data_IF_735386037867
#
_entry.id   IF_735386037867
#
_cell.length_a   1.000
_cell.length_b   1.000
_cell.length_c   1.000
_cell.angle_alpha   90.00
_cell.angle_beta   90.00
_cell.angle_gamma   90.00
#
_symmetry.space_group_name_H-M   'P 1'
#
loop_
_entity.id
_entity.type
_entity.pdbx_description
1 polymer ?
#
# COMPACT_ATOMS: atom_id res chain seq x y z
N UNK A 1 -49.18 -22.58 -29.11
CA UNK A 1 -49.61 -21.35 -29.43
C UNK A 1 -49.04 -20.32 -29.34
N UNK A 2 -48.26 -19.71 -30.07
CA UNK A 2 -48.57 -18.95 -31.84
C UNK A 2 -49.42 -17.45 -31.19
N UNK A 3 -48.08 -16.53 -31.89
CA UNK A 3 -48.34 -15.82 -32.64
C UNK A 3 -49.46 -14.02 -32.87
N UNK A 4 -49.08 -12.96 -32.73
CA UNK A 4 -48.08 -12.20 -33.64
C UNK A 4 -47.46 -10.74 -33.17
N UNK A 5 -46.76 -10.07 -33.57
CA UNK A 5 -45.89 -9.73 -34.25
C UNK A 5 -46.37 -8.41 -35.30
N UNK A 6 -45.74 -7.23 -34.72
CA UNK A 6 -46.24 -6.34 -35.95
C UNK A 6 -45.00 -5.30 -35.84
N UNK A 7 -44.43 -5.49 -37.03
CA UNK A 7 -43.04 -4.33 -36.93
C UNK A 7 -43.56 -3.11 -38.01
N UNK A 8 -43.34 -2.05 -37.88
CA UNK A 8 -43.39 -1.15 -38.89
C UNK A 8 -42.00 -0.21 -39.00
N UNK A 9 -40.84 -1.04 -40.25
CA UNK A 9 -40.26 -0.25 -41.05
C UNK A 9 -40.01 1.19 -41.60
N UNK A 10 -39.97 2.24 -41.74
CA UNK A 10 -39.31 2.91 -42.83
C UNK A 10 -38.16 3.83 -42.72
N UNK A 11 -37.38 3.58 -43.68
CA UNK A 11 -36.08 3.59 -44.00
C UNK A 11 -35.87 5.12 -45.08
N UNK A 12 -34.41 5.22 -44.43
CA UNK A 12 -33.67 6.23 -45.13
C UNK A 12 -34.24 7.76 -46.27
N UNK A 13 -33.85 8.52 -45.85
CA UNK A 13 -32.41 9.57 -46.68
C UNK A 13 -31.36 9.84 -46.59
N UNK A 14 -30.53 10.11 -47.71
CA UNK A 14 -29.22 10.17 -47.92
C UNK A 14 -28.61 11.29 -48.54
N UNK A 15 -28.22 12.39 -47.89
CA UNK A 15 -27.68 13.46 -48.81
C UNK A 15 -27.29 14.82 -47.72
N UNK A 16 -26.22 15.32 -47.94
CA UNK A 16 -25.17 15.43 -49.35
C UNK A 16 -23.78 15.62 -48.27
N UNK A 17 -22.99 14.84 -48.22
CA UNK A 17 -21.07 15.61 -47.99
C UNK A 17 -20.83 17.04 -48.96
N UNK A 18 -20.80 17.96 -48.90
CA UNK A 18 -20.54 19.25 -49.73
C UNK A 18 -18.93 19.70 -49.15
N UNK A 19 -18.22 19.43 -50.42
CA UNK A 19 -16.70 19.86 -50.44
C UNK A 19 -17.17 21.29 -50.77
N UNK A 20 -15.93 21.80 -50.26
CA UNK A 20 -15.82 23.24 -50.96
C UNK A 20 -14.11 23.11 -51.22
N UNK A 21 -13.35 23.81 -52.28
CA UNK A 21 -11.90 23.83 -52.78
C UNK A 21 -11.61 25.35 -52.90
N UNK A 22 -10.43 25.24 -52.76
CA UNK A 22 -9.35 26.26 -52.95
C UNK A 22 -9.83 28.09 -53.07
N UNK A 23 -9.39 28.29 -52.45
CA UNK A 23 -8.30 29.72 -52.15
C UNK A 23 -7.31 30.48 -51.68
N UNK A 24 -6.49 29.59 -52.26
CA UNK A 24 -4.76 30.16 -51.39
C UNK A 24 -4.42 31.62 -51.64
N UNK A 25 -4.66 32.11 -50.46
CA UNK A 25 -3.32 33.26 -50.57
C UNK A 25 -2.32 33.62 -49.85
N UNK A 26 -1.31 34.22 -50.62
CA UNK A 26 0.31 33.56 -49.85
C UNK A 26 0.50 34.72 -49.01
N UNK A 27 0.63 34.53 -47.72
CA UNK A 27 1.12 35.79 -46.49
C UNK A 27 2.43 35.01 -46.76
N UNK A 28 3.67 36.20 -46.92
CA UNK A 28 4.97 35.86 -46.92
C UNK A 28 5.21 35.95 -45.09
N UNK A 29 6.46 35.38 -44.97
CA UNK A 29 6.96 35.23 -43.17
C UNK A 29 7.65 36.09 -42.77
N UNK A 30 7.17 36.62 -41.87
CA UNK A 30 8.28 37.62 -40.89
C UNK A 30 8.80 36.89 -39.99
N UNK A 31 10.51 37.13 -39.65
CA UNK A 31 11.44 36.62 -38.56
C UNK A 31 11.06 36.95 -37.65
N UNK A 32 10.44 36.71 -36.29
CA UNK A 32 10.38 36.62 -34.93
C UNK A 32 10.37 35.89 -33.66
N UNK A 33 11.54 35.66 -33.66
CA UNK A 33 11.87 34.38 -32.72
C UNK A 33 10.95 35.19 -31.19
N UNK A 34 9.82 34.93 -30.79
CA UNK A 34 9.47 35.07 -28.83
C UNK A 34 10.23 33.49 -28.53
N UNK A 35 11.53 33.98 -27.92
CA UNK A 35 11.74 33.33 -26.63
C UNK A 35 10.74 33.24 -25.68
N UNK A 36 10.63 32.18 -24.84
CA UNK A 36 9.97 31.41 -23.76
C UNK A 36 11.31 31.56 -22.74
N UNK A 37 10.90 33.19 -22.08
CA UNK A 37 11.90 33.61 -20.94
C UNK A 37 11.38 32.34 -19.78
N UNK A 38 11.84 31.76 -19.54
CA UNK A 38 12.06 30.65 -18.08
C UNK A 38 12.48 31.65 -17.29
N UNK A 39 12.02 31.89 -15.94
CA UNK A 39 12.37 32.73 -14.74
C UNK A 39 13.35 31.55 -13.85
N UNK A 40 14.42 31.47 -13.75
CA UNK A 40 15.49 30.62 -13.18
C UNK A 40 15.82 31.68 -11.75
N UNK A 41 16.45 31.74 -10.75
CA UNK A 41 16.83 31.93 -9.79
C UNK A 41 18.03 32.43 -10.28
N UNK A 42 19.07 33.44 -10.41
CA UNK A 42 20.50 33.77 -10.43
C UNK A 42 20.52 33.70 -8.82
N UNK A 43 21.83 32.87 -8.93
CA UNK A 43 23.18 32.71 -7.32
C UNK A 43 24.26 32.35 -8.27
N UNK A 44 25.01 33.49 -8.42
CA UNK A 44 26.53 32.99 -8.15
C UNK A 44 27.68 32.58 -8.64
N UNK A 45 27.85 33.03 -9.58
CA UNK A 45 29.34 32.31 -10.41
C UNK A 45 30.39 32.11 -9.36
N UNK A 46 30.93 30.80 -9.68
CA UNK A 46 32.27 30.27 -8.75
C UNK A 46 32.92 29.47 -9.51
N UNK A 47 33.62 28.64 -10.50
CA UNK A 47 34.67 28.35 -11.04
C UNK A 47 35.03 27.08 -10.72
N UNK A 48 35.07 25.91 -12.01
CA UNK A 48 35.79 24.64 -12.18
C UNK A 48 36.98 24.81 -11.09
N UNK A 49 36.90 23.57 -10.87
CA UNK A 49 38.19 22.52 -10.00
C UNK A 49 38.45 21.42 -9.84
N UNK A 50 38.74 20.77 -11.08
CA UNK A 50 38.61 18.94 -10.96
C UNK A 50 39.98 18.59 -9.77
N UNK A 51 40.04 18.35 -8.82
CA UNK A 51 40.78 17.28 -8.67
C UNK A 51 40.91 16.72 -6.95
N UNK A 52 40.54 15.68 -6.71
CA UNK A 52 40.22 14.99 -5.36
C UNK A 52 39.39 14.01 -5.62
N UNK A 53 39.63 12.72 -6.03
CA UNK A 53 38.75 11.55 -5.42
C UNK A 53 39.18 11.09 -4.45
N UNK A 54 38.52 11.26 -3.37
CA UNK A 54 38.08 10.86 -2.38
C UNK A 54 37.63 9.61 -2.88
N UNK A 55 38.05 8.59 -2.91
CA UNK A 55 37.87 7.08 -3.11
C UNK A 55 36.89 6.82 -2.10
N UNK A 56 35.13 6.91 -1.99
CA UNK A 56 34.13 6.55 -1.36
C UNK A 56 34.62 4.80 -1.58
N UNK A 57 34.78 3.87 -1.13
CA UNK A 57 34.84 2.49 -1.15
C UNK A 57 33.56 2.36 -0.86
N UNK A 58 33.53 1.67 -2.45
CA UNK A 58 32.34 0.89 -2.89
C UNK A 58 32.87 -0.54 -2.41
N UNK A 59 32.08 -1.20 -1.27
CA UNK A 59 32.50 -2.29 -0.32
C UNK A 59 31.18 -3.03 -1.36
N UNK A 60 31.92 -4.10 -2.14
CA UNK A 60 31.13 -4.67 -2.83
C UNK A 60 29.92 -5.88 -2.23
N UNK A 61 29.16 -5.18 -1.58
CA UNK A 61 27.74 -5.93 -1.76
C UNK A 61 26.92 -5.71 -2.66
N UNK A 62 26.25 -6.17 -3.82
CA UNK A 62 25.15 -6.50 -4.21
C UNK A 62 24.13 -5.45 -3.67
N UNK A 63 24.05 -4.28 -3.94
CA UNK A 63 23.21 -3.12 -2.79
C UNK A 63 21.93 -3.35 -2.81
N UNK A 64 21.59 -4.38 -1.70
CA UNK A 64 20.42 -5.23 -2.30
C UNK A 64 19.01 -4.15 -1.48
N UNK A 65 18.42 -3.65 -2.53
CA UNK A 65 17.25 -2.83 -2.18
C UNK A 65 16.53 -2.97 -1.21
N UNK A 66 16.45 -1.51 -0.18
CA UNK A 66 15.77 -2.16 1.31
C UNK A 66 14.22 -2.24 1.22
N UNK A 67 13.74 -3.05 0.28
CA UNK A 67 12.60 -3.44 -0.12
C UNK A 67 11.75 -3.45 1.59
N UNK A 68 10.01 -3.15 2.15
CA UNK A 68 9.79 -3.01 2.93
C UNK A 68 8.03 -3.53 2.42
N UNK A 69 7.62 -4.21 3.08
CA UNK A 69 6.02 -4.42 3.36
C UNK A 69 5.55 -4.08 4.68
N UNK A 70 5.41 -3.19 4.81
CA UNK A 70 4.34 -3.22 6.43
C UNK A 70 3.02 -2.82 6.13
N UNK A 71 2.78 -3.59 7.81
CA UNK A 71 1.43 -3.18 7.72
C UNK A 71 0.86 -2.51 9.21
N UNK A 72 0.26 -1.72 9.24
CA UNK A 72 0.10 -0.24 9.89
C UNK A 72 -1.04 0.59 9.44
N UNK A 73 -1.29 2.17 9.71
CA UNK A 73 -2.18 2.57 9.47
C UNK A 73 -2.00 3.83 8.92
N UNK A 74 -2.11 4.65 7.92
CA UNK A 74 -1.49 5.81 7.17
C UNK A 74 -2.14 6.77 8.37
N UNK A 75 -1.87 8.04 8.75
CA UNK A 75 -2.19 9.38 9.42
C UNK A 75 -1.83 9.80 8.06
N UNK A 76 -2.38 11.10 8.02
CA UNK A 76 -2.09 12.45 7.77
C UNK A 76 -1.81 13.55 8.14
N UNK A 77 -0.89 14.50 8.54
CA UNK A 77 -0.38 15.37 9.20
C UNK A 77 -0.05 16.37 8.58
N UNK A 78 -0.37 17.78 8.85
CA UNK A 78 0.07 19.17 8.08
C UNK A 78 1.15 19.46 9.10
N UNK A 79 2.63 19.57 7.85
CA UNK A 79 3.92 19.71 8.18
C UNK A 79 4.53 20.85 8.53
N UNK A 80 3.25 22.11 8.35
CA UNK A 80 3.46 23.73 8.63
C UNK A 80 2.48 24.07 9.03
N UNK A 81 2.14 25.11 9.44
CA UNK A 81 0.82 25.89 9.75
C UNK A 81 0.32 26.68 8.39
N UNK A 82 0.94 26.84 7.33
CA UNK A 82 0.37 27.51 5.59
C UNK A 82 -0.18 26.34 5.20
N UNK A 83 0.33 24.95 5.44
CA UNK A 83 -0.87 23.89 5.02
C UNK A 83 -2.13 23.85 5.53
N UNK A 84 -1.68 23.85 6.93
CA UNK A 84 -3.20 23.55 8.08
C UNK A 84 -3.74 25.04 7.30
N UNK A 85 -3.36 26.76 7.40
CA UNK A 85 -4.36 27.50 7.24
C UNK A 85 -5.05 27.24 5.90
N UNK A 86 -4.52 26.91 4.32
CA UNK A 86 -4.83 27.00 3.32
C UNK A 86 -6.12 25.75 3.13
N UNK A 87 -5.66 24.83 4.28
CA UNK A 87 -6.85 23.58 4.24
C UNK A 87 -7.93 24.09 5.02
N UNK A 88 -7.69 24.81 5.87
CA UNK A 88 -8.88 25.30 7.00
C UNK A 88 -9.89 26.60 5.89
N UNK A 89 -9.12 26.88 4.76
CA UNK A 89 -9.86 27.93 3.73
C UNK A 89 -10.43 27.06 2.52
N UNK A 90 -9.76 26.03 2.23
CA UNK A 90 -10.59 25.31 1.04
C UNK A 90 -11.60 24.69 1.92
N UNK A 91 -11.57 24.14 3.02
CA UNK A 91 -12.90 23.55 4.12
C UNK A 91 -14.07 24.80 4.36
N UNK A 92 -13.87 25.98 3.87
CA UNK A 92 -14.89 27.18 3.71
C UNK A 92 -15.32 27.06 2.99
N UNK A 93 -14.79 26.45 1.43
CA UNK A 93 -15.67 26.41 0.30
C UNK A 93 -16.28 25.34 -0.20
N UNK A 94 -16.52 24.58 1.12
CA UNK A 94 -16.80 22.92 0.88
C UNK A 94 -18.32 22.52 1.75
N UNK A 95 -19.17 22.31 1.25
CA UNK A 95 -20.43 21.56 2.32
C UNK A 95 -19.98 20.49 3.11
N UNK A 96 -19.65 21.12 4.67
CA UNK A 96 -19.61 20.62 5.14
C UNK A 96 -20.28 20.55 6.79
N UNK A 97 -21.83 21.15 6.24
CA UNK A 97 -22.52 20.75 7.21
C UNK A 97 -22.97 19.88 8.11
N UNK A 98 -23.06 19.06 8.71
CA UNK A 98 -23.45 17.98 9.84
C UNK A 98 -22.02 17.02 9.30
N UNK A 99 -21.49 17.03 9.11
CA UNK A 99 -20.22 15.86 8.84
C UNK A 99 -19.23 16.43 10.11
N UNK A 100 -18.45 15.21 10.72
CA UNK A 100 -17.33 15.43 11.65
C UNK A 100 -15.92 15.85 10.83
N UNK A 101 -15.07 15.99 11.54
CA UNK A 101 -13.79 17.23 11.40
C UNK A 101 -12.92 15.48 10.33
N UNK A 102 -12.90 14.63 10.71
CA UNK A 102 -12.41 13.40 9.96
C UNK A 102 -13.33 13.50 8.86
N UNK A 103 -14.51 13.35 8.26
CA UNK A 103 -15.07 12.82 7.20
C UNK A 103 -15.23 14.61 6.46
N UNK A 104 -14.37 15.92 6.93
CA UNK A 104 -14.88 16.97 6.67
C UNK A 104 -13.43 17.15 5.82
N UNK A 105 -12.45 15.92 7.07
CA UNK A 105 -10.92 16.03 6.56
C UNK A 105 -11.21 14.79 5.03
N UNK A 106 -11.81 14.04 4.83
CA UNK A 106 -12.16 13.41 3.96
C UNK A 106 -12.47 13.79 2.50
N UNK A 107 -13.19 14.58 2.82
CA UNK A 107 -14.27 15.26 1.65
C UNK A 107 -13.21 16.19 1.16
N UNK A 108 -12.87 16.77 1.44
CA UNK A 108 -11.77 17.91 1.21
C UNK A 108 -10.70 17.89 0.52
N UNK A 109 -10.03 16.10 0.81
CA UNK A 109 -8.98 15.80 0.41
C UNK A 109 -9.41 15.11 -1.00
N UNK A 110 -10.36 14.27 -1.27
CA UNK A 110 -11.09 13.69 -1.98
C UNK A 110 -10.89 14.46 -3.15
N UNK A 111 -11.25 15.76 -3.31
CA UNK A 111 -11.90 16.85 -4.36
C UNK A 111 -10.65 16.99 -5.11
N UNK A 112 -10.78 16.75 -6.75
CA UNK A 112 -9.81 16.77 -7.33
C UNK A 112 -8.66 18.10 -6.90
N UNK A 113 -9.62 19.17 -7.02
CA UNK A 113 -9.27 20.50 -7.07
C UNK A 113 -8.28 20.86 -5.62
N UNK A 114 -8.41 20.23 -4.77
CA UNK A 114 -7.35 19.89 -3.73
C UNK A 114 -5.96 19.07 -3.51
N UNK A 115 -5.91 18.42 -4.68
CA UNK A 115 -4.62 17.71 -4.63
C UNK A 115 -2.85 18.35 -4.69
N UNK A 116 -2.91 19.41 -4.79
CA UNK A 116 -1.86 19.91 -4.22
C UNK A 116 -2.04 19.90 -3.24
N UNK A 117 -3.13 19.94 -2.10
CA UNK A 117 -2.63 19.94 -0.30
C UNK A 117 -2.05 18.78 -0.08
N UNK A 118 -3.06 17.64 -1.03
CA UNK A 118 -2.81 15.94 -0.54
C UNK A 118 -1.18 15.99 -0.67
N UNK A 119 -0.20 16.50 -1.85
CA UNK A 119 0.88 16.46 -2.21
C UNK A 119 1.46 17.16 -1.11
N UNK A 120 0.96 17.96 -0.32
CA UNK A 120 2.08 18.60 0.83
C UNK A 120 1.75 18.65 2.00
N UNK A 121 0.83 17.51 2.62
CA UNK A 121 0.66 16.81 3.47
C UNK A 121 1.69 16.17 3.65
N UNK A 122 2.30 15.77 4.89
CA UNK A 122 2.97 14.76 5.59
C UNK A 122 2.06 13.04 5.74
N UNK A 123 2.47 12.33 5.05
CA UNK A 123 1.83 10.75 5.31
C UNK A 123 2.52 10.22 6.68
N UNK A 124 2.16 9.31 7.45
CA UNK A 124 2.91 8.85 8.57
C UNK A 124 2.26 7.35 8.58
N UNK A 125 3.07 6.39 8.18
CA UNK A 125 2.59 5.04 8.75
C UNK A 125 2.99 4.57 10.05
N UNK A 126 1.83 4.55 10.50
CA UNK A 126 2.19 4.10 12.10
C UNK A 126 1.96 3.02 12.57
N UNK A 127 2.91 1.89 13.21
CA UNK A 127 2.77 0.49 13.19
C UNK A 127 2.34 0.08 15.06
N UNK A 128 1.75 -0.64 15.23
CA UNK A 128 1.16 -0.12 16.76
C UNK A 128 1.67 0.82 17.39
N UNK A 129 0.84 1.89 16.84
CA UNK A 129 0.53 3.13 17.54
C UNK A 129 2.24 3.91 17.58
N UNK A 130 3.48 3.69 16.67
CA UNK A 130 4.54 4.30 16.70
C UNK A 130 4.82 4.34 15.10
N UNK A 131 4.67 5.81 15.04
CA UNK A 131 4.99 6.37 13.39
C UNK A 131 6.82 5.82 13.03
N UNK A 132 6.24 4.69 11.91
CA UNK A 132 7.63 4.21 11.67
C UNK A 132 8.21 4.94 10.44
N UNK A 133 7.24 5.17 9.51
CA UNK A 133 7.51 5.92 8.08
C UNK A 133 6.93 6.77 7.56
N UNK A 134 7.56 7.81 6.65
CA UNK A 134 7.31 8.79 5.67
C UNK A 134 7.13 8.12 4.41
N UNK A 135 5.75 8.15 4.02
CA UNK A 135 5.01 8.07 3.08
C UNK A 135 5.34 8.59 1.38
N UNK A 136 5.45 8.26 0.60
CA UNK A 136 6.06 9.28 -0.56
C UNK A 136 5.25 8.65 -2.12
N UNK A 137 4.32 8.89 -2.43
CA UNK A 137 4.32 7.86 -3.83
C UNK A 137 5.37 8.44 -4.98
N UNK A 138 5.38 6.91 -5.66
CA UNK A 138 6.59 6.94 -6.45
C UNK A 138 5.93 7.17 -7.50
N UNK A 139 4.53 6.78 -8.21
CA UNK A 139 4.17 7.76 -8.77
C UNK A 139 3.25 8.87 -8.79
N UNK A 140 3.65 9.66 -8.98
CA UNK A 140 2.52 11.48 -8.21
C UNK A 140 0.96 11.25 -8.97
N UNK A 141 0.56 9.62 -9.52
CA UNK A 141 -1.23 9.51 -9.51
C UNK A 141 -1.17 8.91 -8.62
N UNK A 142 -0.93 8.15 -7.65
CA UNK A 142 -0.77 7.12 -6.70
C UNK A 142 -1.36 8.30 -5.40
N UNK A 143 -1.48 9.17 -5.40
CA UNK A 143 -1.57 10.15 -4.08
C UNK A 143 -3.17 10.34 -3.97
N UNK A 144 -4.25 9.58 -4.61
CA UNK A 144 -5.39 8.94 -4.65
C UNK A 144 -5.49 7.98 -3.40
N UNK A 145 -4.41 6.70 -3.33
CA UNK A 145 -4.38 5.81 -2.57
C UNK A 145 -4.00 6.57 -1.13
N UNK A 146 -3.52 7.47 -0.23
CA UNK A 146 -3.67 7.79 0.66
C UNK A 146 -4.50 8.64 0.49
N UNK A 147 -5.34 9.30 0.08
CA UNK A 147 -6.70 9.85 0.83
C UNK A 147 -7.72 8.54 0.87
N UNK A 148 -7.80 7.61 0.29
CA UNK A 148 -8.40 5.81 -0.07
C UNK A 148 -7.95 5.81 1.45
N UNK A 149 -6.70 5.87 1.95
CA UNK A 149 -6.62 4.91 3.13
C UNK A 149 -6.99 5.68 4.63
N UNK A 150 -7.29 6.83 4.42
CA UNK A 150 -7.61 7.75 5.93
C UNK A 150 -9.15 7.64 5.98
N UNK A 151 -9.66 7.50 5.15
CA UNK A 151 -11.74 6.83 5.27
C UNK A 151 -11.94 8.23 5.59
N UNK A 152 -13.47 8.09 5.35
CA UNK A 152 -14.23 8.98 6.02
C UNK A 152 -14.45 8.45 7.25
N UNK A 153 -14.40 7.64 7.82
CA UNK A 153 -14.76 7.05 9.55
C UNK A 153 -13.79 5.87 10.14
N UNK A 154 -12.56 6.35 10.22
CA UNK A 154 -11.74 5.26 10.29
C UNK A 154 -11.85 4.70 11.42
N UNK A 155 -11.84 3.55 11.79
CA UNK A 155 -11.52 2.74 13.34
C UNK A 155 -10.04 2.31 13.90
N UNK A 156 -9.68 2.29 15.17
CA UNK A 156 -8.59 2.13 15.44
C UNK A 156 -8.27 0.47 15.16
N UNK A 157 -8.65 -0.49 14.38
CA UNK A 157 -8.16 -1.40 14.23
C UNK A 157 -8.13 -1.66 12.26
N UNK A 158 -8.53 -0.43 11.70
CA UNK A 158 -8.22 -0.60 10.35
C UNK A 158 -6.57 -0.74 9.79
N UNK A 159 -6.77 -1.32 8.62
CA UNK A 159 -4.96 -2.44 8.24
C UNK A 159 -4.95 -1.43 6.93
N UNK A 160 -3.57 -0.55 6.68
CA UNK A 160 -3.06 -0.54 5.70
C UNK A 160 -1.97 -1.35 5.66
N UNK A 161 -1.46 -1.98 4.22
CA UNK A 161 -0.46 -2.15 3.58
C UNK A 161 0.02 -1.46 2.52
N UNK A 162 1.39 -1.08 3.16
CA UNK A 162 2.79 -0.78 2.38
C UNK A 162 3.67 -1.34 1.81
N UNK A 163 4.07 -1.17 0.24
CA UNK A 163 4.47 -2.07 -0.19
C UNK A 163 5.16 -0.66 -1.19
N UNK A 164 6.95 -0.92 -0.64
CA UNK A 164 7.74 -0.39 -1.48
C UNK A 164 8.91 -0.50 -1.13
N UNK A 165 9.81 0.85 -1.38
CA UNK A 165 11.07 1.42 -1.49
C UNK A 165 11.57 1.88 -0.57
N UNK A 166 12.67 1.57 0.85
CA UNK A 166 12.75 2.13 1.79
C UNK A 166 13.98 3.16 1.19
N UNK A 167 13.61 4.50 1.57
CA UNK A 167 14.85 5.52 0.79
C UNK A 167 15.66 6.44 2.71
N UNK A 168 16.04 7.43 2.41
CA UNK A 168 16.84 7.76 3.52
C UNK A 168 16.34 8.36 4.60
N UNK A 169 16.37 8.64 6.23
CA UNK A 169 15.94 9.31 6.87
C UNK A 169 15.61 10.77 6.32
N UNK A 170 14.05 11.14 6.68
CA UNK A 170 13.47 12.20 6.76
C UNK A 170 14.22 13.70 6.80
N UNK A 171 14.82 14.47 6.60
CA UNK A 171 14.91 15.87 6.81
C UNK A 171 14.16 16.34 7.90
N UNK A 172 14.04 17.11 8.76
CA UNK A 172 13.07 17.53 10.27
C UNK A 172 12.36 18.73 9.52
N UNK A 173 12.94 19.17 8.32
CA UNK A 173 11.88 20.41 7.80
C UNK A 173 10.63 19.60 6.83
N UNK A 174 10.89 18.08 6.50
CA UNK A 174 10.02 17.72 6.01
C UNK A 174 8.54 17.47 6.27
N UNK A 175 8.18 16.98 7.77
CA UNK A 175 7.16 16.85 8.72
C UNK A 175 7.74 16.91 9.74
N UNK A 176 7.09 18.71 10.29
CA UNK A 176 7.83 19.06 11.61
C UNK A 176 8.60 18.80 12.62
N UNK A 177 9.59 18.34 11.88
CA UNK A 177 11.06 17.78 12.84
C UNK A 177 11.01 16.47 12.83
N UNK A 178 9.81 15.87 12.81
CA UNK A 178 9.66 14.04 12.32
C UNK A 178 10.97 13.33 11.56
N UNK A 179 11.76 13.07 12.13
CA UNK A 179 12.91 12.37 11.71
C UNK A 179 12.99 10.55 11.45
N UNK A 180 11.97 10.47 10.56
CA UNK A 180 12.05 8.48 10.15
C UNK A 180 12.49 8.57 8.74
N UNK A 181 12.65 7.54 8.47
CA UNK A 181 12.87 6.53 7.19
C UNK A 181 11.25 6.69 6.21
N UNK A 182 11.97 7.20 4.72
CA UNK A 182 11.02 7.65 3.66
C UNK A 182 11.12 6.00 3.19
N UNK A 183 9.25 5.96 2.57
CA UNK A 183 9.16 4.50 2.05
C UNK A 183 8.85 5.20 0.86
N UNK A 184 9.34 5.43 -0.61
CA UNK A 184 8.51 5.59 -1.49
C UNK A 184 7.74 4.16 -2.14
N UNK A 185 6.49 4.42 -2.20
CA UNK A 185 5.42 3.20 -1.71
C UNK A 185 5.23 2.69 -4.10
N UNK A 186 4.87 1.92 -4.68
CA UNK A 186 4.67 1.35 -5.31
C UNK A 186 2.67 1.10 -4.97
N UNK A 187 2.78 0.35 -4.18
CA UNK A 187 1.05 0.41 -3.89
C UNK A 187 1.25 0.54 -2.11
N UNK A 188 -0.71 0.78 -1.99
CA UNK A 188 -1.30 0.78 -0.65
C UNK A 188 -2.64 -0.04 -0.66
N UNK A 189 -2.72 -0.72 0.27
CA UNK A 189 -4.20 -1.57 0.42
C UNK A 189 -4.66 -1.17 1.53
N UNK A 190 -6.04 -1.13 1.08
CA UNK A 190 -6.47 -0.07 3.03
C UNK A 190 -7.81 -1.81 2.81
N UNK A 191 -7.92 -2.21 4.30
CA UNK A 191 -9.12 -3.11 4.65
C UNK A 191 -9.24 -3.06 5.96
N UNK A 192 -10.82 -2.94 6.04
CA UNK A 192 -11.32 -3.24 7.28
C UNK A 192 -11.20 -4.44 7.99
N UNK A 193 -11.18 -4.72 9.47
CA UNK A 193 -10.92 -5.89 10.10
C UNK A 193 -11.88 -6.84 9.88
N UNK A 194 -13.54 -6.13 9.89
CA UNK A 194 -14.77 -6.64 10.12
C UNK A 194 -14.51 -7.77 8.96
N UNK A 195 -14.25 -7.38 7.76
CA UNK A 195 -14.20 -7.60 6.58
C UNK A 195 -13.46 -8.83 6.11
N UNK A 196 -12.33 -8.75 7.15
CA UNK A 196 -11.36 -9.68 7.02
C UNK A 196 -11.63 -11.05 8.02
N UNK A 197 -12.09 -10.80 9.06
CA UNK A 197 -12.80 -11.78 10.09
C UNK A 197 -13.68 -12.61 9.33
N UNK A 198 -14.68 -11.49 8.69
CA UNK A 198 -15.95 -12.49 8.05
C UNK A 198 -15.54 -13.03 7.11
N UNK A 199 -14.52 -13.09 6.79
CA UNK A 199 -13.71 -13.50 5.01
C UNK A 199 -13.24 -14.89 5.55
N UNK A 200 -12.61 -15.15 6.87
CA UNK A 200 -12.25 -16.47 7.79
C UNK A 200 -13.25 -17.65 7.53
N UNK A 201 -13.10 -18.52 6.65
CA UNK A 201 -13.19 -19.97 6.61
C UNK A 201 -13.96 -20.50 8.08
N UNK A 202 -15.33 -21.06 8.00
CA UNK A 202 -15.85 -21.60 9.27
C UNK A 202 -15.44 -22.90 9.15
N UNK A 203 -15.05 -23.74 10.18
CA UNK A 203 -14.63 -25.29 10.46
C UNK A 203 -16.06 -25.73 10.03
N UNK A 204 -17.09 -26.88 9.54
CA UNK A 204 -17.56 -28.06 9.35
C UNK A 204 -18.76 -28.10 10.82
N UNK A 205 -17.95 -28.39 11.59
CA UNK A 205 -18.15 -29.00 12.96
C UNK A 205 -18.81 -27.53 13.68
N UNK A 206 -18.22 -26.51 13.60
CA UNK A 206 -18.72 -25.50 14.18
C UNK A 206 -19.85 -24.58 13.98
N UNK A 207 -20.87 -23.94 14.96
CA UNK A 207 -21.98 -23.08 14.44
C UNK A 207 -21.47 -21.80 14.50
N UNK A 208 -22.01 -20.46 13.68
CA UNK A 208 -21.27 -19.41 13.07
C UNK A 208 -21.58 -18.21 14.66
N UNK A 209 -22.33 -18.48 15.38
CA UNK A 209 -22.35 -18.04 16.40
C UNK A 209 -21.18 -18.44 17.53
N UNK A 210 -20.79 -19.97 17.70
CA UNK A 210 -19.84 -20.30 18.27
C UNK A 210 -18.83 -20.13 17.29
N UNK A 211 -18.39 -20.25 16.21
CA UNK A 211 -17.02 -19.63 15.82
C UNK A 211 -16.43 -18.06 16.04
N UNK A 212 -17.62 -16.91 16.04
CA UNK A 212 -17.68 -15.19 15.87
C UNK A 212 -16.33 -15.18 16.49
N UNK A 213 -16.07 -15.30 18.02
CA UNK A 213 -15.02 -15.07 18.83
C UNK A 213 -14.11 -15.86 18.65
N UNK A 214 -13.95 -17.05 18.60
CA UNK A 214 -12.84 -18.15 18.51
C UNK A 214 -12.46 -17.20 16.80
N UNK A 215 -12.91 -16.83 15.80
CA UNK A 215 -12.17 -16.62 14.80
C UNK A 215 -11.77 -15.22 14.95
N UNK A 216 -12.16 -13.97 15.80
CA UNK A 216 -11.52 -12.96 16.06
C UNK A 216 -10.23 -13.52 17.08
N UNK A 217 -9.79 -14.33 18.30
CA UNK A 217 -8.94 -14.21 18.56
C UNK A 217 -8.01 -15.31 17.62
N UNK A 218 -8.56 -15.89 17.26
CA UNK A 218 -7.35 -16.27 16.03
C UNK A 218 -7.01 -15.30 15.18
N UNK A 219 -7.69 -14.31 14.39
CA UNK A 219 -7.09 -13.59 13.59
C UNK A 219 -6.48 -12.26 14.60
N UNK A 220 -6.41 -11.94 15.56
CA UNK A 220 -5.52 -11.12 16.17
C UNK A 220 -4.64 -12.26 16.78
N UNK A 221 -4.53 -13.26 17.16
CA UNK A 221 -3.43 -13.81 17.31
C UNK A 221 -2.27 -13.89 15.82
N UNK A 222 -2.88 -13.87 14.73
CA UNK A 222 -2.01 -14.09 13.50
C UNK A 222 -1.68 -12.16 13.34
N UNK A 223 -2.61 -11.51 13.50
CA UNK A 223 -2.03 -10.45 13.09
C UNK A 223 -0.93 -9.83 14.19
N UNK A 224 -0.73 -10.69 15.37
CA UNK A 224 0.39 -10.18 16.08
C UNK A 224 1.52 -10.19 15.33
N UNK A 225 1.64 -11.42 14.62
CA UNK A 225 2.95 -11.61 13.58
C UNK A 225 3.54 -10.35 12.96
N UNK A 226 2.61 -9.46 12.40
CA UNK A 226 2.60 -8.81 12.17
C UNK A 226 3.06 -6.91 12.68
N UNK A 227 3.39 -7.22 14.14
CA UNK A 227 3.99 -6.32 15.04
C UNK A 227 5.05 -6.39 14.89
N UNK A 228 5.68 -5.72 13.48
CA UNK A 228 6.90 -5.29 12.79
C UNK A 228 7.21 -4.47 12.09
N UNK A 229 8.41 -4.00 11.52
CA UNK A 229 8.54 -2.82 10.63
C UNK A 229 8.84 -3.58 9.23
N UNK A 230 8.07 -4.45 8.94
CA UNK A 230 8.12 -4.70 7.53
C UNK A 230 9.51 -4.32 6.17
N UNK A 231 10.79 -4.05 7.20
CA UNK A 231 11.71 -4.00 6.17
C UNK A 231 12.93 -4.82 5.94
N UNK A 232 12.38 -6.42 7.15
CA UNK A 232 13.38 -7.69 6.96
C UNK A 232 13.13 -8.64 6.39
N UNK A 233 13.63 -9.66 5.60
CA UNK A 233 12.98 -10.47 5.21
C UNK A 233 12.05 -11.70 6.11
N UNK A 234 12.38 -11.54 7.25
CA UNK A 234 11.11 -11.88 7.89
C UNK A 234 10.05 -11.53 8.27
N UNK A 235 10.57 -9.79 8.42
CA UNK A 235 9.07 -9.12 8.48
C UNK A 235 7.89 -9.54 6.93
N UNK A 236 8.61 -9.14 6.04
CA UNK A 236 8.17 -8.99 4.83
C UNK A 236 7.48 -10.57 4.93
N UNK A 237 8.10 -11.39 4.77
CA UNK A 237 7.06 -12.54 4.67
C UNK A 237 5.96 -12.70 5.20
N UNK A 238 6.02 -12.77 6.90
CA UNK A 238 5.37 -12.41 7.69
C UNK A 238 3.91 -11.84 7.40
N UNK A 239 4.17 -10.39 7.04
CA UNK A 239 3.15 -9.50 6.77
C UNK A 239 2.90 -9.96 4.96
N UNK A 240 3.12 -10.90 4.52
CA UNK A 240 2.73 -10.83 3.31
C UNK A 240 1.89 -12.36 3.11
N UNK A 241 2.43 -13.30 3.87
CA UNK A 241 1.39 -14.51 4.49
C UNK A 241 0.07 -14.19 5.25
N UNK A 242 0.09 -13.14 6.05
CA UNK A 242 -0.91 -13.09 6.84
C UNK A 242 -1.94 -12.07 5.50
N UNK A 243 -1.34 -10.91 5.04
CA UNK A 243 -2.39 -10.34 3.80
C UNK A 243 -2.68 -11.23 2.71
N UNK A 244 -2.19 -12.21 2.08
CA UNK A 244 -2.20 -12.35 0.88
C UNK A 244 -2.00 -14.14 0.83
N UNK A 245 -1.94 -14.76 1.81
CA UNK A 245 -1.95 -16.15 1.83
C UNK A 245 -3.84 -16.34 2.48
N UNK A 246 -4.37 -16.76 2.48
CA UNK A 246 -5.78 -17.05 3.12
C UNK A 246 -5.71 -18.74 3.75
N UNK A 247 -4.79 -19.45 3.02
CA UNK A 247 -4.72 -20.76 3.74
C UNK A 247 -4.30 -20.84 5.29
N UNK A 248 -3.27 -19.69 5.66
CA UNK A 248 -2.86 -19.92 7.43
C UNK A 248 -4.65 -19.79 8.00
N UNK A 249 -5.51 -18.85 7.67
CA UNK A 249 -6.72 -18.53 8.19
C UNK A 249 -7.36 -20.12 8.73
N UNK A 250 -7.57 -20.78 7.18
CA UNK A 250 -8.38 -22.30 7.10
C UNK A 250 -7.56 -22.74 8.12
N UNK A 251 -5.88 -23.45 7.50
CA UNK A 251 -5.17 -24.52 8.80
C UNK A 251 -5.84 -23.74 9.72
N UNK A 252 -5.33 -22.40 10.14
CA UNK A 252 -5.82 -22.22 11.71
C UNK A 252 -7.06 -22.57 12.57
N UNK A 253 -8.21 -22.21 11.51
CA UNK A 253 -9.54 -22.90 11.76
C UNK A 253 -9.41 -24.12 11.90
N UNK A 254 -8.73 -24.78 10.90
CA UNK A 254 -9.11 -26.84 11.12
C UNK A 254 -8.38 -26.99 12.58
N UNK A 255 -7.73 -26.85 12.50
CA UNK A 255 -6.27 -26.80 13.59
C UNK A 255 -6.93 -26.75 15.27
N UNK A 256 -8.18 -25.39 14.71
CA UNK A 256 -8.99 -25.15 16.27
C UNK A 256 -9.90 -25.71 16.19
N UNK A 257 -10.38 -26.63 15.41
CA UNK A 257 -11.92 -27.26 15.32
C UNK A 257 -11.28 -29.10 16.02
N UNK A 258 -9.63 -29.17 15.97
CA UNK A 258 -9.06 -30.52 16.26
C UNK A 258 -8.02 -29.95 18.03
N UNK A 259 -8.85 -29.25 18.87
CA UNK A 259 -8.26 -28.77 19.88
C UNK A 259 -6.74 -28.15 19.84
N UNK A 260 -6.18 -27.73 18.62
CA UNK A 260 -5.22 -26.80 18.46
C UNK A 260 -5.28 -25.13 18.82
N UNK A 261 -4.13 -24.92 19.46
CA UNK A 261 -3.59 -23.54 19.09
C UNK A 261 -2.38 -23.11 18.31
N UNK A 262 -2.27 -22.27 17.97
CA UNK A 262 -0.93 -21.80 16.93
C UNK A 262 -0.25 -21.14 18.07
N UNK A 263 1.08 -21.75 18.67
CA UNK A 263 2.12 -22.02 19.41
C UNK A 263 3.26 -20.55 19.05
N UNK A 264 3.62 -21.19 18.01
CA UNK A 264 4.60 -20.66 17.25
C UNK A 264 4.80 -20.11 15.75
N UNK A 265 5.59 -18.80 15.51
CA UNK A 265 5.50 -18.77 14.06
C UNK A 265 7.38 -19.34 14.10
N UNK A 266 8.10 -19.14 13.35
CA UNK A 266 9.26 -19.56 12.94
C UNK A 266 9.78 -19.68 11.55
N UNK A 267 10.54 -18.00 11.20
CA UNK A 267 10.86 -18.09 9.52
C UNK A 267 12.31 -18.45 9.60
N UNK A 268 12.70 -19.19 8.59
CA UNK A 268 14.00 -20.05 8.66
C UNK A 268 14.95 -19.33 7.16
N UNK A 269 15.84 -19.04 6.30
CA UNK A 269 16.09 -19.28 5.24
C UNK A 269 16.17 -20.71 4.95
N UNK A 270 15.75 -21.12 3.87
CA UNK A 270 15.91 -22.49 2.91
C UNK A 270 17.57 -22.63 2.04
N UNK A 271 17.86 -23.66 2.12
CA UNK A 271 19.05 -24.07 1.67
C UNK A 271 18.96 -24.22 -0.04
N UNK A 272 17.59 -24.02 -0.37
CA UNK A 272 17.15 -24.46 -1.74
C UNK A 272 17.66 -23.57 -2.88
N UNK A 273 18.04 -22.26 -2.59
CA UNK A 273 18.60 -21.31 -3.35
C UNK A 273 19.84 -20.55 -3.09
N UNK A 274 21.22 -20.29 -3.91
CA UNK A 274 22.01 -19.57 -3.72
C UNK A 274 21.79 -18.01 -4.22
N UNK A 275 20.76 -17.77 -5.15
CA UNK A 275 21.23 -16.53 -5.24
C UNK A 275 19.80 -15.99 -5.31
N UNK A 276 18.58 -16.78 -4.53
CA UNK A 276 17.59 -16.11 -3.90
C UNK A 276 17.41 -15.97 -2.60
N UNK A 277 16.70 -14.88 -1.75
CA UNK A 277 16.18 -14.89 -0.42
C UNK A 277 14.82 -15.63 -0.45
N UNK A 278 15.37 -17.18 -0.05
CA UNK A 278 14.01 -18.19 -0.17
C UNK A 278 13.71 -18.37 1.55
N UNK A 279 12.54 -18.34 2.00
CA UNK A 279 12.43 -18.54 3.48
C UNK A 279 11.36 -19.62 3.64
N UNK A 280 12.00 -20.63 4.85
CA UNK A 280 10.66 -21.38 5.20
C UNK A 280 9.64 -20.94 6.21
N UNK A 281 8.63 -20.27 5.86
CA UNK A 281 8.09 -19.66 7.81
C UNK A 281 7.04 -21.27 8.37
N UNK A 282 7.36 -21.68 9.43
CA UNK A 282 7.23 -22.75 10.08
C UNK A 282 5.76 -22.26 11.08
N UNK A 283 4.56 -22.86 11.05
CA UNK A 283 3.69 -22.29 12.18
C UNK A 283 3.36 -23.63 12.99
N UNK A 284 3.61 -23.70 14.09
CA UNK A 284 3.38 -24.88 15.22
C UNK A 284 2.09 -24.42 15.76
N UNK A 285 1.67 -25.59 16.00
CA UNK A 285 0.36 -25.68 16.65
C UNK A 285 0.18 -26.93 17.38
N UNK A 286 0.06 -26.64 18.52
CA UNK A 286 -0.30 -27.50 20.08
C UNK A 286 -1.41 -27.44 20.49
N UNK A 287 -1.79 -29.06 20.89
CA UNK A 287 -2.72 -29.52 21.72
C UNK A 287 -3.45 -28.85 22.48
N UNK A 288 -4.38 -28.17 23.28
CA UNK A 288 -4.43 -28.05 24.48
C UNK A 288 -4.63 -29.03 25.50
N UNK A 289 -4.81 -29.94 25.43
CA UNK A 289 -5.11 -31.04 26.01
C UNK A 289 -3.92 -31.90 26.46
N UNK A 290 -3.32 -32.20 25.34
CA UNK A 290 -1.97 -33.58 24.86
C UNK A 290 -1.02 -33.15 24.99
N UNK A 291 -0.63 -31.46 24.80
CA UNK A 291 0.68 -30.91 24.59
C UNK A 291 1.36 -31.88 23.12
N UNK A 292 0.64 -32.38 22.61
CA UNK A 292 1.45 -32.54 21.40
C UNK A 292 1.37 -31.50 20.19
N UNK A 293 2.46 -31.43 19.18
CA UNK A 293 2.60 -30.09 18.86
C UNK A 293 2.43 -30.86 17.21
N UNK A 294 1.55 -30.29 16.10
CA UNK A 294 1.99 -30.29 14.69
C UNK A 294 2.73 -29.36 13.99
N UNK A 295 2.99 -29.05 13.02
CA UNK A 295 4.66 -28.28 12.46
C UNK A 295 3.77 -28.05 11.04
N UNK A 296 3.40 -27.39 10.55
CA UNK A 296 3.19 -26.59 8.71
C UNK A 296 3.84 -25.66 8.50
N UNK A 297 4.42 -26.11 7.19
CA UNK A 297 5.34 -24.99 6.67
C UNK A 297 4.83 -24.32 5.63
N UNK A 298 5.19 -22.87 4.79
CA UNK A 298 5.19 -22.52 3.43
C UNK A 298 6.54 -21.76 3.14
N UNK A 299 6.75 -22.17 1.88
CA UNK A 299 7.85 -21.30 1.12
C UNK A 299 7.86 -20.19 0.59
N UNK A 300 8.38 -18.97 0.99
CA UNK A 300 8.44 -18.07 0.00
C UNK A 300 9.71 -17.74 -0.11
N UNK A 301 9.63 -16.64 -1.37
CA UNK A 301 10.92 -15.79 -1.87
C UNK A 301 9.95 -14.61 -1.93
N UNK A 302 11.42 -13.71 -1.02
CA UNK A 302 11.28 -12.36 -0.56
C UNK A 302 12.37 -11.50 -1.13
N UNK A 303 13.24 -11.99 -2.18
CA UNK A 303 14.09 -11.50 -3.09
C UNK A 303 13.67 -10.05 -3.70
N UNK A 304 12.86 -10.10 -4.37
CA UNK A 304 12.01 -8.63 -4.88
C UNK A 304 11.03 -7.82 -4.16
N UNK A 305 10.79 -6.63 -4.44
CA UNK A 305 9.92 -6.10 -3.42
C UNK A 305 8.75 -7.03 -3.16
N UNK A 306 7.97 -8.08 -4.22
CA UNK A 306 6.80 -8.84 -4.05
C UNK A 306 7.15 -10.01 -3.99
N UNK A 307 6.70 -10.23 -2.33
CA UNK A 307 7.23 -11.65 -1.94
C UNK A 307 5.93 -12.40 -2.77
N UNK A 308 6.41 -13.73 -2.78
CA UNK A 308 5.22 -14.94 -3.49
C UNK A 308 5.69 -16.34 -3.16
N UNK A 309 4.41 -17.06 -3.57
CA UNK A 309 4.82 -18.12 -2.55
C UNK A 309 5.58 -19.51 -3.57
N UNK A 310 6.80 -20.06 -2.88
CA UNK A 310 6.76 -21.28 -3.92
C UNK A 310 6.44 -22.64 -3.72
N UNK A 311 5.93 -22.81 -2.87
CA UNK A 311 5.16 -23.82 -2.05
C UNK A 311 4.18 -23.92 -1.20
N UNK A 312 3.02 -24.48 -1.31
CA UNK A 312 1.74 -24.40 -0.93
C UNK A 312 2.27 -24.99 0.59
N UNK A 313 1.43 -24.92 1.69
CA UNK A 313 1.44 -25.35 2.88
C UNK A 313 1.20 -26.66 2.88
N UNK A 314 2.59 -27.47 3.70
CA UNK A 314 2.33 -28.29 3.61
C UNK A 314 2.97 -28.85 5.33
N UNK A 315 2.71 -30.23 5.60
CA UNK A 315 3.34 -30.50 6.81
C UNK A 315 4.82 -30.39 6.79
N UNK A 316 5.65 -30.10 7.98
CA UNK A 316 6.81 -29.88 8.55
C UNK A 316 7.49 -31.04 9.44
N UNK A 317 8.97 -31.43 8.64
CA UNK A 317 9.18 -32.48 9.92
C UNK A 317 10.73 -31.99 10.40
N UNK A 318 10.57 -31.66 11.60
CA UNK A 318 12.05 -30.94 12.30
C UNK A 318 13.01 -32.43 12.20
N UNK A 319 14.47 -32.04 11.26
CA UNK A 319 15.36 -32.56 10.95
C UNK A 319 16.08 -32.24 11.92
#
# INVERSE_FOLDING_TARGET
MNEQTESIEQSIDSGQVKKNDGTIVPVSPYPGARTTSTIAPQGGTGTCGCAGNASLSLNGGTGMVPYVYAIGRVEARFPNLSVEKEFAQATGRTETVGKTDQQTFHAVLSQRENRYLVRQLCWVLSIQGLETYLLQPRDPADIDLLVEAIRPAPSPDDIDVVIGLRGPIAPPEMCNGLMIPIVAFDQIYSFNRDALIKAIPKPEKTTAAQFGPAAEELFNRIMQLTDNAGATDEHRVLNYLVMRYPAIYAKAAEEFGRDFSLTGVEVRPSPLSSTRNIVDVIFSYTNRNTDFTEKFFVRCDVTEEFPFLVTKMSPYYDR
#
